data_IF_525734153368
#
_entry.id   IF_525734153368
#
_cell.length_a   1.000
_cell.length_b   1.000
_cell.length_c   1.000
_cell.angle_alpha   90.00
_cell.angle_beta   90.00
_cell.angle_gamma   90.00
#
_symmetry.space_group_name_H-M   'P 1'
#
loop_
_entity.id
_entity.type
_entity.pdbx_description
1 polymer ?
#
# COMPACT_ATOMS: atom_id res chain seq x y z
N UNK A 1 -22.89 -26.10 -13.10
CA UNK A 1 -22.89 -25.26 -12.92
C UNK A 1 -23.50 -24.38 -11.58
N UNK A 2 -22.39 -24.19 -10.86
CA UNK A 2 -22.30 -23.41 -9.58
C UNK A 2 -23.83 -22.00 -9.81
N UNK A 3 -24.36 -22.06 -9.17
CA UNK A 3 -25.30 -20.32 -9.21
C UNK A 3 -24.76 -20.19 -8.07
N UNK A 4 -24.23 -18.93 -7.84
CA UNK A 4 -23.87 -17.88 -7.48
C UNK A 4 -24.79 -17.15 -6.98
N UNK A 5 -24.64 -17.10 -5.12
CA UNK A 5 -25.94 -16.22 -4.81
C UNK A 5 -26.14 -14.61 -5.27
N UNK A 6 -27.67 -14.69 -5.54
CA UNK A 6 -27.43 -13.43 -6.37
C UNK A 6 -28.37 -12.61 -4.74
N UNK A 7 -27.42 -10.76 -5.22
CA UNK A 7 -27.36 -10.10 -4.31
C UNK A 7 -28.54 -8.52 -5.11
N UNK A 8 -29.84 -8.50 -4.70
CA UNK A 8 -30.35 -7.44 -5.26
C UNK A 8 -30.28 -6.24 -4.87
N UNK A 9 -30.20 -5.38 -5.76
CA UNK A 9 -30.04 -3.44 -5.06
C UNK A 9 -32.00 -3.07 -4.76
N UNK A 10 -31.97 -2.47 -4.07
CA UNK A 10 -33.22 -1.45 -4.09
C UNK A 10 -33.44 -0.54 -5.23
N UNK A 11 -34.76 -0.26 -5.92
CA UNK A 11 -34.79 0.26 -6.92
C UNK A 11 -33.90 1.61 -7.20
N UNK A 12 -33.59 2.11 -7.55
CA UNK A 12 -32.96 3.22 -8.55
C UNK A 12 -31.38 3.56 -7.70
N UNK A 13 -30.88 2.26 -7.06
CA UNK A 13 -29.41 1.94 -6.40
C UNK A 13 -28.11 1.53 -7.23
N UNK A 14 -28.62 0.89 -8.47
CA UNK A 14 -28.14 0.66 -9.49
C UNK A 14 -26.99 1.30 -10.54
N UNK A 15 -27.45 2.67 -10.19
CA UNK A 15 -26.81 3.99 -11.07
C UNK A 15 -25.20 4.17 -10.65
N UNK A 16 -25.01 4.18 -9.67
CA UNK A 16 -23.44 3.29 -9.19
C UNK A 16 -22.78 2.69 -9.82
N UNK A 17 -23.23 0.86 -9.86
CA UNK A 17 -22.67 0.06 -10.36
C UNK A 17 -22.58 0.49 -12.05
N UNK A 18 -23.41 0.81 -12.47
CA UNK A 18 -23.71 1.28 -13.86
C UNK A 18 -22.80 2.33 -14.42
N UNK A 19 -22.27 3.29 -13.11
CA UNK A 19 -21.27 3.85 -13.46
C UNK A 19 -19.47 3.45 -13.40
N UNK A 20 -19.93 2.44 -12.97
CA UNK A 20 -18.68 2.11 -12.83
C UNK A 20 -17.94 1.88 -11.09
N UNK A 21 -18.78 2.33 -10.34
CA UNK A 21 -18.39 2.43 -8.90
C UNK A 21 -17.96 0.96 -8.56
N UNK A 22 -16.72 0.64 -8.05
CA UNK A 22 -16.34 -0.47 -7.11
C UNK A 22 -16.93 -1.00 -5.98
N UNK A 23 -17.89 -0.35 -5.08
CA UNK A 23 -18.39 -0.45 -4.51
C UNK A 23 -20.03 -0.42 -4.17
N UNK A 24 -20.74 -1.67 -3.35
CA UNK A 24 -21.78 -1.91 -3.14
C UNK A 24 -22.50 -1.83 -1.43
N UNK A 25 -23.11 -0.56 -1.68
CA UNK A 25 -22.71 -0.30 0.00
C UNK A 25 -24.20 -0.84 0.88
N UNK A 26 -23.94 -1.30 1.80
CA UNK A 26 -25.39 -2.49 2.63
C UNK A 26 -26.69 -1.49 2.30
N UNK A 27 -26.69 -0.17 2.62
CA UNK A 27 -27.75 0.79 2.73
C UNK A 27 -28.62 0.20 1.05
N UNK A 28 -27.84 0.02 -0.29
CA UNK A 28 -28.10 -0.31 -1.37
C UNK A 28 -28.92 -1.56 -1.61
N UNK A 29 -28.77 -2.40 -0.71
CA UNK A 29 -28.89 -3.89 -1.21
C UNK A 29 -30.32 -4.19 0.21
N UNK A 30 -31.36 -5.19 -0.78
CA UNK A 30 -32.84 -5.47 -0.13
C UNK A 30 -32.55 -6.58 -0.09
N UNK A 31 -33.20 -6.99 1.82
CA UNK A 31 -33.16 -7.97 2.39
C UNK A 31 -31.50 -8.78 2.83
N UNK A 32 -30.73 -7.45 2.59
CA UNK A 32 -29.59 -8.42 2.67
C UNK A 32 -29.01 -9.17 4.24
N UNK A 33 -29.80 -8.55 5.18
CA UNK A 33 -29.77 -9.31 6.91
C UNK A 33 -30.38 -10.38 6.94
N UNK A 34 -31.05 -10.94 5.92
CA UNK A 34 -31.51 -12.63 5.87
C UNK A 34 -31.25 -13.16 4.61
N UNK A 35 -30.12 -12.37 4.14
CA UNK A 35 -29.27 -13.31 2.76
C UNK A 35 -28.54 -14.44 3.18
N UNK A 36 -28.07 -14.11 4.35
CA UNK A 36 -27.07 -16.02 4.40
C UNK A 36 -25.59 -16.17 3.89
N UNK A 37 -25.29 -14.83 3.30
CA UNK A 37 -24.50 -14.97 2.53
C UNK A 37 -22.97 -15.11 3.66
N UNK A 38 -22.17 -15.45 2.96
CA UNK A 38 -21.13 -15.69 4.04
C UNK A 38 -19.41 -14.88 3.98
N UNK A 39 -19.06 -14.12 5.03
CA UNK A 39 -18.31 -13.08 4.38
C UNK A 39 -17.12 -13.66 3.28
N UNK A 40 -16.51 -13.04 2.24
CA UNK A 40 -15.46 -13.26 1.24
C UNK A 40 -16.60 -13.99 0.28
N UNK A 41 -17.33 -14.69 0.02
CA UNK A 41 -18.13 -15.13 -0.74
C UNK A 41 -18.61 -14.32 -2.36
N UNK A 42 -18.30 -14.72 -3.44
CA UNK A 42 -18.28 -14.38 -4.45
C UNK A 42 -20.01 -14.09 -4.78
N UNK A 43 -20.62 -13.00 -5.14
CA UNK A 43 -21.67 -13.31 -5.37
C UNK A 43 -22.04 -12.17 -6.52
N UNK A 44 -23.57 -12.76 -7.14
CA UNK A 44 -23.58 -11.30 -8.40
C UNK A 44 -24.79 -10.55 -8.05
N UNK A 45 -24.53 -9.23 -8.47
CA UNK A 45 -25.04 -8.23 -8.48
C UNK A 45 -26.43 -8.19 -8.76
N UNK A 46 -27.22 -7.98 -8.92
CA UNK A 46 -28.51 -7.71 -9.59
C UNK A 46 -29.26 -6.53 -9.45
N UNK A 47 -29.92 -5.86 -10.64
CA UNK A 47 -30.81 -4.72 -10.22
C UNK A 47 -32.06 -5.00 -10.13
N UNK A 48 -33.30 -4.35 -9.22
CA UNK A 48 -34.29 -4.43 -8.89
C UNK A 48 -35.17 -5.14 -9.96
N UNK A 49 -34.82 -5.08 -11.36
CA UNK A 49 -35.45 -5.76 -12.65
C UNK A 49 -34.78 -7.14 -12.51
N UNK A 50 -33.95 -7.22 -11.48
CA UNK A 50 -33.05 -8.65 -11.80
C UNK A 50 -32.57 -8.97 -12.92
N UNK A 51 -31.84 -7.62 -13.35
CA UNK A 51 -30.66 -7.50 -14.71
C UNK A 51 -29.24 -7.31 -13.44
N UNK A 52 -28.32 -8.39 -14.12
CA UNK A 52 -27.08 -8.55 -13.97
C UNK A 52 -26.57 -6.99 -13.53
N UNK A 53 -25.55 -7.09 -13.46
CA UNK A 53 -25.04 -5.60 -13.06
C UNK A 53 -23.36 -6.17 -12.71
N UNK A 54 -22.91 -6.77 -12.20
CA UNK A 54 -21.27 -7.02 -11.61
C UNK A 54 -21.49 -8.82 -10.52
N UNK A 55 -20.11 -8.72 -10.96
CA UNK A 55 -19.94 -9.97 -9.77
C UNK A 55 -18.80 -9.17 -9.18
N UNK A 56 -18.73 -9.50 -7.55
CA UNK A 56 -17.94 -9.10 -6.46
C UNK A 56 -17.82 -9.82 -5.24
N UNK A 57 -17.40 -9.62 -4.09
CA UNK A 57 -17.21 -10.16 -2.83
C UNK A 57 -17.82 -9.83 -2.01
N UNK A 58 -18.51 -10.39 -1.26
CA UNK A 58 -19.77 -9.82 -0.18
C UNK A 58 -18.87 -9.81 1.44
N UNK A 59 -19.12 -8.52 1.61
CA UNK A 59 -18.61 -8.22 2.93
C UNK A 59 -19.93 -7.72 4.37
N UNK A 60 -19.29 -8.03 5.39
CA UNK A 60 -20.68 -8.24 6.26
C UNK A 60 -20.35 -6.56 6.92
N UNK A 61 -20.17 -5.52 6.29
CA UNK A 61 -20.07 -3.92 6.61
C UNK A 61 -20.54 -2.86 5.78
N UNK A 62 -20.22 -1.46 5.90
CA UNK A 62 -21.21 -0.29 5.37
C UNK A 62 -20.93 -0.71 3.82
N UNK A 63 -19.72 -1.54 2.97
CA UNK A 63 -19.62 -1.99 1.98
C UNK A 63 -19.91 -3.03 2.22
N UNK A 64 -21.19 -3.55 1.39
CA UNK A 64 -21.71 -4.98 1.17
C UNK A 64 -20.90 -5.93 -0.15
N UNK A 65 -20.77 -5.00 -1.22
CA UNK A 65 -19.71 -6.03 -1.98
C UNK A 65 -18.88 -5.29 -2.38
N UNK A 66 -17.59 -5.56 -2.93
CA UNK A 66 -16.45 -5.20 -3.47
C UNK A 66 -16.77 -5.88 -4.48
N UNK A 67 -16.49 -4.95 -6.28
CA UNK A 67 -17.28 -5.72 -7.34
C UNK A 67 -15.57 -6.17 -7.96
N UNK A 68 -15.71 -7.13 -8.71
CA UNK A 68 -14.45 -7.55 -9.41
C UNK A 68 -14.47 -7.85 -10.72
N UNK A 69 -15.80 -8.17 -11.02
CA UNK A 69 -16.15 -7.89 -12.60
C UNK A 69 -17.29 -7.11 -12.59
N UNK A 70 -17.53 -6.16 -14.06
CA UNK A 70 -18.97 -6.10 -14.68
C UNK A 70 -19.38 -6.89 -15.67
N UNK A 71 -18.54 -7.95 -15.86
CA UNK A 71 -18.90 -9.18 -16.93
C UNK A 71 -19.45 -10.40 -16.28
N UNK A 72 -20.59 -11.36 -16.80
CA UNK A 72 -20.71 -12.62 -16.51
C UNK A 72 -19.58 -13.38 -15.93
N UNK A 73 -18.58 -13.54 -16.57
CA UNK A 73 -17.69 -14.67 -16.33
C UNK A 73 -17.36 -14.79 -15.26
N UNK A 74 -17.12 -16.19 -14.50
CA UNK A 74 -16.66 -16.51 -13.42
C UNK A 74 -15.57 -16.54 -13.36
N UNK A 75 -14.65 -15.60 -12.41
CA UNK A 75 -13.83 -15.95 -11.92
C UNK A 75 -12.70 -16.95 -11.75
N UNK A 76 -11.84 -17.30 -12.76
CA UNK A 76 -10.95 -18.62 -12.82
C UNK A 76 -9.43 -18.08 -12.44
N UNK A 77 -8.73 -19.01 -12.32
CA UNK A 77 -7.23 -18.60 -11.74
C UNK A 77 -7.15 -17.59 -13.09
N UNK A 78 -7.20 -18.20 -14.52
CA UNK A 78 -6.89 -16.84 -15.86
C UNK A 78 -7.37 -15.47 -15.56
N UNK A 79 -8.61 -15.18 -14.93
CA UNK A 79 -8.92 -14.15 -15.01
C UNK A 79 -8.05 -13.19 -13.65
N UNK A 80 -7.90 -14.25 -12.45
CA UNK A 80 -6.91 -13.16 -11.76
C UNK A 80 -5.54 -13.42 -12.38
N UNK A 81 -4.80 -13.80 -13.38
CA UNK A 81 -3.48 -13.21 -13.70
C UNK A 81 -3.86 -12.69 -14.49
N UNK A 82 -5.00 -12.43 -15.81
CA UNK A 82 -5.02 -11.39 -16.34
C UNK A 82 -5.26 -9.98 -15.61
N UNK A 83 -5.46 -10.11 -14.73
CA UNK A 83 -5.73 -8.68 -13.73
C UNK A 83 -4.15 -8.18 -13.54
N UNK A 84 -3.63 -9.43 -12.95
CA UNK A 84 -2.14 -9.45 -12.37
C UNK A 84 -1.28 -8.36 -13.59
N UNK A 85 -1.54 -9.14 -14.56
CA UNK A 85 -0.53 -9.16 -15.94
C UNK A 85 -1.11 -7.45 -16.37
N UNK A 86 -2.24 -7.43 -16.44
CA UNK A 86 -2.67 -5.72 -16.36
C UNK A 86 -1.93 -4.57 -15.66
N UNK A 87 -2.01 -5.00 -14.18
CA UNK A 87 -1.49 -3.98 -13.42
C UNK A 87 0.31 -4.18 -13.79
N UNK A 88 0.74 -5.16 -13.69
CA UNK A 88 2.37 -5.15 -14.41
C UNK A 88 2.52 -4.45 -15.42
N UNK A 89 1.85 -4.57 -16.74
CA UNK A 89 2.10 -3.70 -17.97
C UNK A 89 1.80 -2.10 -17.96
N UNK A 90 0.93 -1.94 -16.68
CA UNK A 90 0.90 -0.76 -15.95
C UNK A 90 2.07 -0.41 -15.79
N UNK A 91 2.65 -0.82 -14.90
CA UNK A 91 3.80 -0.31 -14.17
C UNK A 91 4.75 -0.03 -15.69
N UNK A 92 5.16 -1.50 -16.34
CA UNK A 92 6.13 -1.20 -17.55
C UNK A 92 5.82 0.45 -18.51
N UNK A 93 4.27 0.62 -18.45
CA UNK A 93 3.58 1.56 -19.48
C UNK A 93 4.41 2.93 -18.72
N UNK A 94 4.67 2.83 -17.14
CA UNK A 94 4.71 4.22 -16.76
C UNK A 94 6.27 4.02 -16.07
N UNK A 95 7.01 3.65 -16.42
CA UNK A 95 8.69 3.04 -16.28
C UNK A 95 8.71 2.95 -15.14
N UNK A 96 8.14 1.89 -14.10
CA UNK A 96 8.49 1.21 -12.80
C UNK A 96 8.74 -0.31 -13.27
N UNK A 97 8.07 -0.74 -13.74
CA UNK A 97 8.59 -2.23 -14.00
C UNK A 97 9.64 -2.46 -14.95
N UNK A 98 10.63 -3.38 -15.22
CA UNK A 98 11.68 -3.62 -16.14
C UNK A 98 12.74 -2.36 -15.91
N UNK A 99 12.86 -1.56 -14.22
CA UNK A 99 13.16 -0.14 -14.48
C UNK A 99 14.57 -0.63 -13.97
N UNK A 100 16.05 -0.22 -14.37
CA UNK A 100 17.50 -0.52 -14.17
C UNK A 100 17.69 0.53 -12.42
N UNK A 101 16.76 1.32 -12.54
CA UNK A 101 16.86 2.70 -11.34
C UNK A 101 15.96 2.56 -10.27
N UNK A 102 15.06 1.90 -10.52
CA UNK A 102 14.01 1.69 -9.72
C UNK A 102 13.26 -0.38 -9.47
N UNK A 103 13.48 -0.57 -8.47
CA UNK A 103 13.17 -2.04 -7.85
C UNK A 103 12.42 -2.12 -6.90
N UNK A 104 11.79 -0.84 -6.78
CA UNK A 104 10.92 -0.87 -5.61
C UNK A 104 9.47 0.33 -5.91
N UNK A 105 8.28 -0.49 -6.02
CA UNK A 105 7.16 -0.27 -6.84
C UNK A 105 5.77 -0.66 -5.86
N UNK A 106 4.84 -0.25 -5.89
CA UNK A 106 3.32 -0.74 -6.09
C UNK A 106 2.62 -1.47 -7.27
N UNK A 107 2.74 -2.73 -7.21
CA UNK A 107 2.21 -3.83 -8.41
C UNK A 107 0.76 -3.42 -8.45
N UNK A 108 0.02 -3.74 -6.99
CA UNK A 108 -1.09 -3.94 -7.56
C UNK A 108 -1.93 -2.89 -6.04
N UNK A 109 -2.86 -1.49 -6.23
CA UNK A 109 -3.39 -0.59 -5.22
C UNK A 109 -4.51 -1.27 -5.11
N UNK A 110 -5.10 -2.13 -4.93
CA UNK A 110 -7.17 -2.85 -4.30
C UNK A 110 -7.52 -2.40 -5.94
N UNK A 111 -8.82 -1.57 -5.54
CA UNK A 111 -9.75 -1.46 -6.22
C UNK A 111 -9.33 -0.46 -8.08
N UNK A 112 -8.12 0.36 -7.67
CA UNK A 112 -7.36 0.81 -9.02
C UNK A 112 -6.92 -0.11 -9.69
N UNK A 113 -6.66 -1.04 -9.36
CA UNK A 113 -5.91 -2.46 -10.57
C UNK A 113 -7.30 -3.14 -10.45
N UNK A 114 -8.20 -3.27 -10.31
CA UNK A 114 -9.36 -4.24 -10.21
C UNK A 114 -9.51 -5.54 -9.22
N UNK A 115 -8.70 -5.02 -8.27
CA UNK A 115 -8.34 -6.10 -7.09
C UNK A 115 -8.84 -5.42 -6.05
N UNK A 116 -9.82 -5.50 -5.76
CA UNK A 116 -10.26 -4.76 -4.41
C UNK A 116 -10.20 -5.43 -2.75
N UNK A 117 -9.34 -4.62 -2.13
CA UNK A 117 -8.97 -5.16 -0.52
C UNK A 117 -7.15 -5.72 -0.61
N UNK A 118 -6.51 -6.07 -2.37
CA UNK A 118 -5.40 -6.46 -2.26
C UNK A 118 -4.21 -5.53 -2.59
N UNK A 119 -3.22 -5.55 -1.83
CA UNK A 119 -1.71 -4.66 -1.85
C UNK A 119 -1.08 -5.21 -2.34
N UNK A 120 0.06 -4.93 -3.09
CA UNK A 120 0.98 -5.56 -3.56
C UNK A 120 2.28 -5.12 -3.94
N UNK A 121 3.50 -4.93 -3.46
CA UNK A 121 4.33 -3.79 -3.56
C UNK A 121 5.57 -5.24 -3.69
N UNK A 122 6.28 -4.44 -4.70
CA UNK A 122 7.70 -5.39 -5.43
C UNK A 122 8.67 -4.79 -4.58
N UNK A 123 9.71 -5.58 -4.35
CA UNK A 123 11.18 -5.27 -3.79
C UNK A 123 12.05 -6.01 -4.12
N UNK A 124 12.87 -5.61 -5.76
CA UNK A 124 13.76 -6.27 -6.40
C UNK A 124 12.85 -7.93 -7.05
N UNK A 125 13.19 -8.85 -6.16
CA UNK A 125 12.51 -10.04 -6.87
C UNK A 125 11.50 -10.76 -5.92
N UNK A 126 11.47 -10.09 -4.72
CA UNK A 126 10.39 -10.22 -3.85
C UNK A 126 8.69 -9.25 -3.50
N UNK A 127 7.95 -9.88 -4.06
CA UNK A 127 6.90 -9.64 -3.27
C UNK A 127 5.98 -9.84 -2.28
N UNK A 128 5.64 -8.25 -1.66
CA UNK A 128 5.11 -8.40 -0.19
C UNK A 128 3.37 -7.90 -0.09
N UNK A 129 2.41 -8.93 -0.14
CA UNK A 129 0.86 -9.21 0.23
C UNK A 129 0.54 -8.63 0.74
N UNK A 130 -0.33 -7.82 1.37
CA UNK A 130 -1.22 -7.44 1.94
C UNK A 130 -2.61 -7.74 1.48
N UNK A 131 -3.11 -8.72 2.09
CA UNK A 131 -4.82 -8.90 2.22
C UNK A 131 -6.05 -8.23 2.93
N UNK A 132 -6.45 -7.31 2.31
CA UNK A 132 -7.13 -6.59 3.33
C UNK A 132 -9.15 -7.17 3.80
N UNK A 133 -9.22 -7.96 2.75
CA UNK A 133 -10.28 -8.66 2.68
C UNK A 133 -10.05 -10.18 2.89
N UNK A 134 -11.48 -10.96 3.32
CA UNK A 134 -11.26 -12.02 3.45
C UNK A 134 -11.19 -13.09 2.48
N UNK A 135 -12.03 -12.43 1.41
CA UNK A 135 -11.71 -12.91 -0.61
C UNK A 135 -10.51 -13.02 -1.00
N UNK A 136 -9.75 -11.64 -0.65
CA UNK A 136 -8.55 -11.54 -1.41
C UNK A 136 -7.62 -12.28 -0.11
N UNK A 137 -7.50 -12.73 1.02
CA UNK A 137 -6.63 -13.65 1.75
C UNK A 137 -6.97 -15.20 1.54
N UNK A 138 -8.43 -15.57 0.97
CA UNK A 138 -8.60 -16.81 0.55
C UNK A 138 -8.12 -17.00 -0.71
N UNK A 139 -7.43 -15.54 -1.96
CA UNK A 139 -7.08 -16.12 -3.00
C UNK A 139 -5.57 -16.25 -3.23
N UNK A 140 -5.09 -15.86 -2.29
CA UNK A 140 -3.47 -15.62 -2.38
C UNK A 140 -3.02 -16.82 -2.94
N UNK A 141 -3.31 -18.14 -2.88
CA UNK A 141 -2.57 -19.00 -3.48
C UNK A 141 -2.95 -18.94 -4.89
N UNK A 142 -3.54 -18.89 -5.68
CA UNK A 142 -4.61 -18.39 -7.21
C UNK A 142 -3.45 -16.97 -7.02
N UNK A 143 -3.35 -15.51 -6.48
CA UNK A 143 -2.72 -14.63 -6.47
C UNK A 143 -1.16 -15.48 -6.72
N UNK A 144 -0.63 -16.01 -5.94
CA UNK A 144 0.72 -16.53 -5.99
C UNK A 144 1.09 -16.69 -7.52
N UNK A 145 0.40 -18.11 -7.96
CA UNK A 145 0.47 -18.59 -9.29
C UNK A 145 0.48 -17.47 -10.24
N UNK A 146 -0.47 -16.25 -10.37
CA UNK A 146 -0.86 -15.38 -11.09
C UNK A 146 0.39 -14.44 -11.51
N UNK A 147 1.36 -14.35 -10.13
CA UNK A 147 2.61 -13.63 -10.01
C UNK A 147 3.61 -14.20 -10.79
N UNK A 148 4.01 -15.34 -10.80
CA UNK A 148 4.71 -16.47 -10.87
C UNK A 148 4.56 -16.46 -12.46
N UNK A 149 3.28 -16.61 -13.13
CA UNK A 149 2.60 -16.31 -14.16
C UNK A 149 3.00 -15.26 -15.36
N UNK A 150 2.97 -14.18 -14.38
CA UNK A 150 3.03 -12.92 -15.02
C UNK A 150 4.95 -12.37 -15.39
N UNK A 151 5.89 -12.82 -13.79
CA UNK A 151 7.09 -12.09 -13.24
C UNK A 151 7.69 -13.41 -13.98
N UNK A 152 7.54 -14.32 -14.02
CA UNK A 152 8.62 -15.67 -14.39
C UNK A 152 9.75 -15.55 -13.55
N UNK A 153 10.87 -15.41 -13.93
CA UNK A 153 11.73 -15.94 -13.02
C UNK A 153 12.12 -14.88 -12.20
N UNK A 154 11.81 -13.70 -12.51
CA UNK A 154 12.14 -12.30 -11.81
C UNK A 154 11.25 -12.32 -10.34
N UNK A 155 10.44 -13.14 -10.42
CA UNK A 155 9.73 -13.24 -9.26
C UNK A 155 10.53 -14.85 -7.95
N UNK A 156 11.11 -14.28 -7.02
CA UNK A 156 11.95 -15.22 -6.20
C UNK A 156 11.14 -15.59 -4.77
N UNK A 157 10.23 -14.57 -4.35
CA UNK A 157 9.80 -14.99 -3.04
C UNK A 157 8.57 -14.27 -3.13
N UNK A 158 7.00 -14.44 -2.44
CA UNK A 158 6.04 -14.07 -2.25
C UNK A 158 6.32 -13.76 -0.54
N UNK A 159 6.04 -12.46 0.19
CA UNK A 159 5.73 -12.53 1.66
C UNK A 159 4.65 -12.42 1.45
N UNK A 160 3.80 -12.73 2.88
CA UNK A 160 2.08 -12.19 3.15
C UNK A 160 2.45 -11.51 4.38
N UNK A 161 2.06 -10.51 4.44
CA UNK A 161 2.10 -9.40 5.52
C UNK A 161 0.60 -8.98 6.16
N UNK A 162 -0.34 -9.67 5.94
CA UNK A 162 -1.62 -9.68 6.21
C UNK A 162 -2.38 -9.41 7.58
N UNK A 163 -1.36 -10.23 8.75
CA UNK A 163 -1.83 -10.12 9.99
C UNK A 163 -2.63 -9.38 10.56
N UNK A 164 -1.96 -7.77 10.15
CA UNK A 164 -2.77 -6.78 10.76
C UNK A 164 -4.01 -5.76 9.91
N UNK A 165 -3.29 -6.60 8.87
CA UNK A 165 -4.88 -5.63 7.54
C UNK A 165 -6.19 -6.43 7.68
N UNK A 166 -6.31 -7.49 7.89
CA UNK A 166 -7.59 -8.15 8.37
C UNK A 166 -8.24 -7.89 9.77
N UNK A 167 -9.52 -7.58 9.74
CA UNK A 167 -10.14 -6.85 11.16
C UNK A 167 -10.66 -8.30 11.40
N UNK A 168 -10.76 -8.10 12.97
CA UNK A 168 -10.85 -9.37 13.99
C UNK A 168 -12.46 -9.74 13.24
N UNK A 169 -13.41 -9.05 12.50
CA UNK A 169 -14.75 -9.53 12.04
C UNK A 169 -14.21 -10.42 10.90
N UNK A 170 -12.85 -10.72 10.42
CA UNK A 170 -12.66 -11.45 9.94
C UNK A 170 -13.27 -13.33 9.99
N UNK A 171 -13.05 -13.07 11.40
CA UNK A 171 -12.96 -14.61 11.83
C UNK A 171 -11.76 -15.51 11.74
N UNK A 172 -10.61 -14.65 10.93
CA UNK A 172 -9.45 -15.64 11.00
C UNK A 172 -8.12 -15.16 11.62
N UNK A 173 -7.08 -15.58 12.11
CA UNK A 173 -5.96 -15.05 12.61
C UNK A 173 -4.68 -15.57 11.74
N UNK A 174 -5.04 -14.23 11.04
CA UNK A 174 -3.87 -14.12 10.37
C UNK A 174 -2.61 -14.39 10.47
N UNK A 175 -1.54 -14.97 9.63
CA UNK A 175 -0.04 -14.82 10.26
C UNK A 175 1.01 -14.47 9.15
N UNK A 176 1.96 -13.06 9.53
CA UNK A 176 2.60 -13.18 8.59
C UNK A 176 3.86 -14.02 8.24
N UNK A 177 3.99 -14.73 6.69
CA UNK A 177 5.12 -16.07 6.22
C UNK A 177 5.24 -15.59 4.54
N UNK A 178 6.09 -16.35 4.48
CA UNK A 178 6.14 -17.02 3.37
C UNK A 178 5.50 -18.01 2.29
N UNK A 179 5.02 -17.12 1.37
CA UNK A 179 3.78 -18.23 0.48
C UNK A 179 4.95 -18.86 -0.42
N UNK A 180 5.54 -18.31 -0.89
CA UNK A 180 6.63 -18.42 -2.10
C UNK A 180 8.53 -18.28 -1.34
N UNK A 181 8.72 -19.17 -2.08
CA UNK A 181 10.73 -18.75 -1.65
C UNK A 181 10.78 -18.52 0.12
N UNK A 182 11.94 -17.78 -0.02
CA UNK A 182 12.49 -17.06 1.59
C UNK A 182 12.79 -15.96 0.94
N UNK A 183 13.42 -15.13 2.43
CA UNK A 183 13.88 -13.86 2.67
C UNK A 183 15.05 -13.75 1.15
N UNK A 184 15.20 -12.20 0.63
CA UNK A 184 15.59 -12.19 -0.25
C UNK A 184 16.66 -11.09 -0.16
N UNK A 185 16.90 -10.55 -1.15
CA UNK A 185 17.67 -8.97 -1.42
C UNK A 185 17.16 -7.96 -0.88
N UNK A 186 16.81 -7.32 0.01
CA UNK A 186 16.39 -5.97 1.07
C UNK A 186 17.28 -4.61 0.49
N UNK A 187 17.96 -5.19 -0.05
CA UNK A 187 18.62 -3.66 -1.08
C UNK A 187 18.01 -3.16 -2.20
N UNK A 188 17.33 -2.59 -2.25
CA UNK A 188 15.95 -2.01 -3.41
C UNK A 188 16.55 -0.64 -3.98
N UNK A 189 16.40 -0.49 -5.02
CA UNK A 189 16.47 1.12 -5.93
C UNK A 189 15.23 2.24 -6.21
N UNK A 190 15.22 3.64 -5.30
CA UNK A 190 14.29 4.00 -6.21
C UNK A 190 15.16 5.33 -6.59
N UNK A 191 14.74 5.35 -8.56
CA UNK A 191 15.74 6.85 -8.78
C UNK A 191 17.07 6.53 -8.63
N UNK A 192 17.86 5.41 -8.71
CA UNK A 192 19.07 5.27 -8.46
C UNK A 192 19.61 5.01 -7.09
N UNK A 193 18.70 5.58 -5.94
CA UNK A 193 19.22 5.53 -4.85
C UNK A 193 18.44 4.04 -3.87
N UNK A 194 19.72 3.75 -3.87
CA UNK A 194 19.92 2.55 -3.10
C UNK A 194 19.05 2.33 -1.63
N UNK A 195 18.04 1.54 -0.88
CA UNK A 195 17.80 1.24 0.20
C UNK A 195 17.62 0.00 1.09
N UNK A 196 17.73 0.01 2.02
CA UNK A 196 17.76 -1.54 3.07
C UNK A 196 15.98 -1.71 3.37
N UNK A 197 15.54 -2.26 2.68
CA UNK A 197 13.83 -2.72 2.88
C UNK A 197 13.70 -3.45 4.17
N UNK A 198 13.20 -3.29 5.18
CA UNK A 198 12.90 -4.65 6.06
C UNK A 198 11.27 -5.11 6.20
N UNK A 199 10.64 -5.71 4.91
CA UNK A 199 9.24 -6.32 5.14
C UNK A 199 8.54 -6.88 5.85
N UNK A 200 9.50 -7.75 6.50
CA UNK A 200 9.03 -8.44 7.62
C UNK A 200 8.52 -7.49 8.73
N UNK A 201 9.65 -6.85 9.21
CA UNK A 201 9.76 -6.25 10.41
C UNK A 201 8.58 -4.82 10.45
N UNK A 202 9.56 -4.01 9.35
CA UNK A 202 9.08 -2.96 9.10
C UNK A 202 7.14 -1.93 8.66
N UNK A 203 7.19 -1.23 8.75
CA UNK A 203 5.66 -0.49 8.96
C UNK A 203 5.81 -0.73 7.46
N UNK A 204 3.84 -0.89 7.37
CA UNK A 204 3.37 -1.42 6.14
C UNK A 204 3.85 -2.37 5.37
N UNK A 205 4.22 -2.60 4.00
CA UNK A 205 4.61 -3.48 3.33
C UNK A 205 6.64 -3.67 3.32
N UNK A 206 7.22 -2.40 4.23
CA UNK A 206 8.64 -2.47 4.27
C UNK A 206 9.10 -1.06 3.89
N UNK A 207 8.45 -0.10 3.28
CA UNK A 207 8.92 1.08 2.31
C UNK A 207 7.90 1.84 2.07
N UNK A 208 7.80 3.02 2.21
CA UNK A 208 6.78 4.19 1.59
C UNK A 208 6.78 4.18 -0.06
N UNK A 209 6.62 3.41 -1.01
CA UNK A 209 6.60 3.53 -2.22
C UNK A 209 5.70 4.87 -2.52
N UNK A 210 4.61 5.19 -1.84
CA UNK A 210 3.71 6.23 -2.48
C UNK A 210 4.42 7.43 -2.17
N UNK A 211 5.50 8.01 -1.72
CA UNK A 211 6.13 8.85 -1.54
C UNK A 211 7.11 9.41 -2.54
N UNK A 212 7.35 8.42 -3.58
CA UNK A 212 8.71 8.59 -4.17
C UNK A 212 8.79 9.85 -4.85
N UNK A 213 7.82 9.77 -5.54
CA UNK A 213 7.33 11.71 -6.52
C UNK A 213 7.89 12.87 -5.84
N UNK A 214 7.08 12.81 -4.30
CA UNK A 214 7.77 14.43 -3.24
C UNK A 214 8.99 13.82 -3.37
N UNK A 215 9.47 12.73 -2.75
CA UNK A 215 11.12 12.88 -2.67
C UNK A 215 11.85 13.19 -4.09
N UNK A 216 11.14 13.06 -5.16
CA UNK A 216 12.03 13.49 -6.26
C UNK A 216 11.80 14.96 -6.10
N UNK A 217 10.62 15.67 -5.97
CA UNK A 217 10.19 16.97 -6.24
C UNK A 217 11.16 17.62 -5.29
N UNK A 218 11.40 17.07 -3.46
CA UNK A 218 12.08 17.46 -2.68
C UNK A 218 13.83 17.89 -3.35
N UNK A 219 14.12 16.75 -4.13
CA UNK A 219 15.22 16.93 -4.64
C UNK A 219 15.81 18.06 -5.54
N UNK A 220 14.87 18.42 -6.34
CA UNK A 220 15.32 19.78 -7.09
C UNK A 220 14.74 20.85 -6.12
N UNK A 221 14.31 21.08 -4.90
CA UNK A 221 14.33 22.38 -3.79
C UNK A 221 15.54 22.04 -2.99
N UNK A 222 16.61 21.27 -3.12
CA UNK A 222 17.44 20.86 -1.99
C UNK A 222 18.88 21.63 -2.31
N UNK A 223 19.27 21.89 -4.08
CA UNK A 223 20.39 22.38 -3.68
C UNK A 223 20.71 24.22 -3.11
N UNK A 224 21.97 23.73 -2.04
CA UNK A 224 22.42 24.95 -1.01
C UNK A 224 21.89 24.89 0.17
N UNK A 225 20.55 24.38 0.29
CA UNK A 225 19.95 24.88 1.38
C UNK A 225 20.16 23.51 2.88
N UNK A 226 19.63 23.98 4.01
CA UNK A 226 19.78 23.10 5.28
C UNK A 226 18.02 22.16 5.29
N UNK A 227 18.18 21.49 5.77
CA UNK A 227 16.79 20.48 5.53
C UNK A 227 16.79 20.25 7.14
N UNK A 228 16.11 19.85 7.30
CA UNK A 228 14.91 18.98 8.25
C UNK A 228 14.10 18.39 7.68
N UNK A 229 13.82 16.87 8.47
CA UNK A 229 13.22 15.80 8.25
C UNK A 229 12.95 15.77 9.10
N UNK A 230 11.55 15.53 10.19
CA UNK A 230 10.75 15.12 10.67
C UNK A 230 10.10 13.88 10.38
N UNK A 231 10.19 13.12 11.37
CA UNK A 231 9.27 12.12 11.16
C UNK A 231 9.98 11.05 9.69
N UNK A 232 11.12 11.07 9.73
CA UNK A 232 12.56 10.90 8.72
C UNK A 232 12.39 9.33 8.33
N UNK A 233 11.76 8.42 9.73
CA UNK A 233 11.27 6.68 9.54
C UNK A 233 13.22 6.26 8.74
N UNK A 234 12.80 5.57 7.88
CA UNK A 234 14.58 5.10 7.29
C UNK A 234 15.27 5.91 6.44
N UNK A 235 14.50 7.40 6.20
CA UNK A 235 15.80 8.70 5.93
C UNK A 235 15.50 8.74 4.48
N UNK A 236 14.71 8.07 3.73
CA UNK A 236 14.56 8.13 2.39
C UNK A 236 14.24 9.96 1.94
N UNK A 237 13.44 10.59 2.30
CA UNK A 237 13.82 11.85 2.00
C UNK A 237 15.00 12.41 2.32
N UNK A 238 15.92 12.20 3.14
CA UNK A 238 17.37 13.03 3.32
C UNK A 238 17.88 12.46 2.58
N UNK A 239 18.02 11.06 1.68
CA UNK A 239 18.90 10.62 1.04
C UNK A 239 18.54 11.68 -0.46
N UNK A 240 17.31 11.25 -0.85
CA UNK A 240 16.81 12.55 -2.03
C UNK A 240 17.83 14.11 -1.84
N UNK A 241 17.56 14.15 -0.86
CA UNK A 241 17.97 15.78 -0.19
C UNK A 241 19.19 16.26 0.02
N UNK A 242 20.20 14.89 0.00
CA UNK A 242 21.80 14.85 -0.33
C UNK A 242 21.88 15.14 -1.54
N UNK A 243 21.11 14.52 -2.46
CA UNK A 243 21.70 14.01 -3.86
C UNK A 243 20.91 14.97 -4.57
N UNK A 244 20.49 16.15 -3.99
CA UNK A 244 19.98 17.30 -4.57
C UNK A 244 20.39 18.72 -4.08
N UNK A 245 22.06 18.35 -3.40
CA UNK A 245 22.70 19.05 -2.61
C UNK A 245 22.69 20.01 -1.77
N UNK A 246 21.74 19.16 -0.67
CA UNK A 246 21.60 20.21 0.26
C UNK A 246 22.98 20.55 1.32
N UNK A 247 23.17 21.12 1.92
CA UNK A 247 24.30 21.64 2.52
C UNK A 247 24.64 20.91 3.60
N UNK A 248 23.29 21.22 4.69
CA UNK A 248 22.55 19.85 5.58
C UNK A 248 21.44 19.56 5.60
N UNK A 249 21.57 18.42 6.56
CA UNK A 249 20.63 17.12 6.03
C UNK A 249 20.36 16.82 7.89
N UNK A 250 19.21 17.32 8.76
CA UNK A 250 19.47 17.00 10.08
C UNK A 250 17.82 16.01 9.78
N UNK A 251 17.73 14.73 10.03
CA UNK A 251 16.78 13.41 10.51
C UNK A 251 16.66 13.44 11.60
N UNK A 252 14.93 13.52 11.87
CA UNK A 252 14.88 13.39 13.27
C UNK A 252 13.43 11.96 13.21
N UNK A 253 13.45 11.05 14.51
CA UNK A 253 12.27 9.73 14.38
C UNK A 253 12.37 9.57 15.60
N UNK A 254 11.36 9.43 16.29
CA UNK A 254 11.12 8.75 17.76
C UNK A 254 11.44 7.22 18.01
N UNK A 255 11.80 6.70 16.84
CA UNK A 255 12.05 4.92 17.11
C UNK A 255 13.73 4.90 16.77
N UNK A 256 13.88 4.25 17.66
CA UNK A 256 15.94 4.52 17.61
C UNK A 256 15.95 3.35 16.14
N UNK A 257 15.24 2.47 15.80
CA UNK A 257 15.40 1.87 14.81
C UNK A 257 15.28 2.13 13.55
N UNK A 258 14.19 3.39 13.27
CA UNK A 258 14.21 3.95 12.51
C UNK A 258 15.48 5.06 11.93
N UNK A 259 15.98 5.39 13.21
CA UNK A 259 17.33 6.34 13.06
C UNK A 259 17.97 5.68 12.57
N UNK A 260 18.26 4.12 13.23
CA UNK A 260 19.48 3.20 12.57
C UNK A 260 19.43 3.17 11.46
N UNK A 261 18.76 2.70 10.42
CA UNK A 261 18.20 2.17 9.63
C UNK A 261 18.19 3.75 8.45
N UNK A 262 17.93 4.46 8.67
CA UNK A 262 18.31 5.81 8.34
C UNK A 262 19.79 6.39 7.81
N UNK A 263 20.22 5.89 9.06
CA UNK A 263 22.05 6.26 9.08
C UNK A 263 22.48 5.01 7.72
N UNK A 264 22.15 3.97 7.95
CA UNK A 264 22.27 3.07 6.80
C UNK A 264 22.10 3.31 5.75
N UNK A 265 20.86 3.99 5.16
CA UNK A 265 20.57 4.37 3.99
C UNK A 265 21.25 5.11 3.31
N UNK A 266 21.53 6.67 4.51
CA UNK A 266 22.50 7.20 4.35
C UNK A 266 24.10 6.91 3.72
N UNK A 267 24.20 6.55 4.47
CA UNK A 267 25.97 4.98 4.54
C UNK A 267 25.84 4.92 3.28
N UNK A 268 24.96 3.79 2.70
CA UNK A 268 25.17 3.20 1.59
C UNK A 268 24.71 3.91 0.26
N UNK A 269 24.19 5.02 0.18
CA UNK A 269 24.46 6.21 -0.78
C UNK A 269 25.67 7.18 -0.85
N UNK A 270 26.09 7.53 0.37
CA UNK A 270 26.50 8.96 0.65
C UNK A 270 27.99 8.41 1.91
N UNK A 271 28.75 7.56 1.48
CA UNK A 271 29.65 6.88 2.22
C UNK A 271 30.62 8.47 3.27
N UNK A 272 30.70 8.26 4.29
CA UNK A 272 31.31 9.50 5.20
C UNK A 272 30.90 10.95 4.90
N UNK A 273 29.63 10.81 4.13
CA UNK A 273 28.87 12.38 4.33
C UNK A 273 28.68 13.18 5.60
N UNK A 274 29.79 14.03 5.83
CA UNK A 274 29.35 14.64 6.93
C UNK A 274 28.01 16.17 6.80
N UNK A 275 27.34 15.99 6.03
CA UNK A 275 26.49 16.93 5.81
C UNK A 275 25.39 16.42 6.57
N UNK A 276 24.48 14.91 6.90
CA UNK A 276 23.79 14.17 7.43
C UNK A 276 23.92 14.20 8.63
N UNK A 277 23.21 14.72 9.59
CA UNK A 277 23.18 14.22 11.00
C UNK A 277 21.55 13.56 11.68
N UNK A 278 21.39 12.25 12.33
CA UNK A 278 20.40 11.70 12.98
C UNK A 278 19.66 12.25 14.37
N UNK A 279 19.14 12.21 15.11
CA UNK A 279 18.34 12.05 16.03
C UNK A 279 17.14 11.61 16.83
N UNK A 280 17.50 10.60 17.72
CA UNK A 280 16.46 9.96 18.13
C UNK A 280 15.43 10.80 19.53
N UNK A 281 14.33 11.49 18.73
CA UNK A 281 13.76 12.39 19.59
C UNK A 281 12.28 12.59 18.91
N UNK A 282 11.26 12.76 19.75
CA UNK A 282 9.79 13.49 19.57
C UNK A 282 10.03 14.61 19.06
N UNK A 283 9.34 15.00 17.39
CA UNK A 283 9.55 15.78 16.88
C UNK A 283 9.29 17.49 17.41
N UNK A 284 8.72 17.61 18.30
CA UNK A 284 7.86 18.86 19.10
C UNK A 284 9.20 19.06 20.00
N UNK A 285 9.66 18.33 20.58
CA UNK A 285 11.32 18.47 21.71
C UNK A 285 12.06 18.69 20.94
N UNK A 286 12.28 17.93 19.55
CA UNK A 286 13.71 18.63 18.87
C UNK A 286 13.20 20.16 18.45
N UNK A 287 12.27 20.35 18.05
CA UNK A 287 11.90 21.95 16.97
C UNK A 287 12.37 22.57 18.26
N UNK A 288 11.87 22.53 19.46
CA UNK A 288 12.33 23.26 20.94
C UNK A 288 13.33 23.49 20.99
N UNK A 289 14.06 22.35 20.87
CA UNK A 289 15.87 22.58 21.53
C UNK A 289 16.59 22.52 20.59
N UNK A 290 16.02 23.17 18.67
CA UNK A 290 16.77 23.16 17.89
C UNK A 290 17.86 24.47 17.78
N UNK A 291 19.37 24.62 17.14
CA UNK A 291 19.56 25.75 17.20
C UNK A 291 19.97 26.35 15.81
N UNK A 292 19.47 25.29 14.99
CA UNK A 292 19.84 25.39 13.40
C UNK A 292 18.61 26.36 13.01
N UNK A 293 19.05 26.93 12.08
CA UNK A 293 17.69 27.40 10.85
C UNK A 293 17.78 26.63 9.72
N UNK A 294 16.76 26.04 9.07
CA UNK A 294 16.01 25.03 8.11
C UNK A 294 15.59 26.14 7.04
N UNK A 295 16.07 26.03 6.04
CA UNK A 295 15.42 26.82 4.52
C UNK A 295 14.35 25.52 4.36
N UNK A 296 14.12 24.47 4.42
CA UNK A 296 13.35 23.65 4.04
C UNK A 296 13.09 22.31 5.07
N UNK A 297 11.78 22.27 5.51
CA UNK A 297 11.35 21.03 6.38
C UNK A 297 10.23 20.25 6.09
N UNK A 298 10.65 19.06 6.01
CA UNK A 298 9.86 17.92 5.70
C UNK A 298 9.30 17.36 6.84
N UNK A 299 7.49 17.27 6.81
CA UNK A 299 6.55 17.25 8.16
C UNK A 299 5.25 16.19 7.08
N UNK A 300 5.92 14.50 7.75
CA UNK A 300 4.93 13.50 7.11
C UNK A 300 4.95 12.59 8.48
N UNK A 301 4.27 13.59 9.42
CA UNK A 301 3.42 12.65 10.75
C UNK A 301 2.48 11.98 10.30
N UNK A 302 2.61 10.87 11.24
CA UNK A 302 1.44 9.93 11.54
C UNK A 302 0.06 10.33 11.67
N UNK A 303 -1.04 9.41 10.98
CA UNK A 303 -2.28 10.05 10.97
C UNK A 303 -2.62 10.17 12.63
N UNK A 304 -3.19 11.46 12.62
CA UNK A 304 -3.67 11.47 13.89
C UNK A 304 -4.96 11.47 14.93
N UNK A 305 -5.95 11.35 13.51
CA UNK A 305 -6.79 10.44 13.14
C UNK A 305 -7.17 9.14 12.86
N UNK A 306 -7.46 8.34 13.45
CA UNK A 306 -7.93 6.87 12.94
C UNK A 306 -9.42 6.90 12.67
N UNK A 307 -10.13 7.65 13.70
CA UNK A 307 -11.63 7.72 13.46
C UNK A 307 -12.46 8.92 13.79
N UNK A 308 -13.63 9.09 13.25
CA UNK A 308 -14.33 10.17 13.14
C UNK A 308 -14.66 11.13 14.65
N UNK A 309 -14.53 9.89 15.66
CA UNK A 309 -14.56 10.14 17.22
C UNK A 309 -13.53 11.28 17.72
N UNK A 310 -12.08 11.11 16.57
CA UNK A 310 -10.38 12.12 17.48
C UNK A 310 -10.32 12.93 16.60
N UNK A 311 -10.87 13.39 15.73
CA UNK A 311 -11.16 14.51 14.92
C UNK A 311 -10.67 16.09 15.29
N UNK A 312 -11.52 16.48 16.15
CA UNK A 312 -10.81 17.63 16.68
C UNK A 312 -9.63 17.55 17.42
N UNK A 313 -9.09 16.28 18.68
CA UNK A 313 -8.07 16.31 19.23
C UNK A 313 -6.76 15.88 17.67
N UNK A 314 -6.83 15.14 16.50
CA UNK A 314 -6.53 15.08 15.33
C UNK A 314 -5.67 17.11 14.94
N UNK A 315 -6.76 17.56 14.93
CA UNK A 315 -7.28 18.98 14.41
C UNK A 315 -6.28 19.79 15.02
N UNK A 316 -6.25 19.89 16.73
CA UNK A 316 -4.90 20.43 17.49
C UNK A 316 -3.51 19.88 17.41
N UNK A 317 -3.55 18.37 17.13
CA UNK A 317 -1.80 17.80 16.86
C UNK A 317 -1.21 18.40 15.73
N UNK A 318 -2.13 18.84 14.37
CA UNK A 318 -1.83 19.08 13.58
C UNK A 318 -1.63 20.82 13.55
N UNK A 319 -1.98 21.61 14.57
CA UNK A 319 -1.84 22.87 14.44
C UNK A 319 -0.51 23.01 15.80
N UNK A 320 -0.07 22.11 16.33
CA UNK A 320 0.97 22.42 17.11
C UNK A 320 2.12 22.05 16.10
#
# INVERSE_FOLDING_TARGET
>A
MHHLPILRLKPGKEQSVKRYHPWVFSGAVKGLENSGLKHGELVAVHDSNDNFLALGHYHSGSIAVRIVSYSKEIPDDKFWANKIARAWQLRIAIGLADSADTTAFRLVHGESDGLPGLIIDIYNSTAVLQAHTLAMYNLRPVIVKALQEVMGDRLKAVFDKSERTLTASSGIEARNSYLLGSSGDAIVKENGLRFNVGWEKGQKTGFFVDNRDNRHLLETYSKGRKLLNLYCYTGAFSCYALRGGATLVHSVDSSERAVMLCNENVELNFPGDGRHKSFVSDSYKYMEAAKEKYDLIILDPPAFAKHHTVINNAIQGYKR
#
